data_IF_757262349775
#
_entry.id   IF_757262349775
#
_cell.length_a   1.000
_cell.length_b   1.000
_cell.length_c   1.000
_cell.angle_alpha   90.00
_cell.angle_beta   90.00
_cell.angle_gamma   90.00
#
_symmetry.space_group_name_H-M   'P 1'
#
loop_
_entity.id
_entity.type
_entity.pdbx_description
1 polymer ?
#
# COMPACT_ATOMS: atom_id res chain seq x y z
N UNK A 1 0.36 11.03 -4.26
CA UNK A 1 0.79 12.31 -5.04
C UNK A 1 -0.01 13.36 -4.30
N UNK A 2 -0.11 14.46 -4.94
CA UNK A 2 -1.00 15.62 -4.66
C UNK A 2 -2.58 16.08 -5.25
N UNK A 3 -3.06 14.43 -5.54
CA UNK A 3 -4.37 14.36 -6.35
C UNK A 3 -5.46 15.19 -5.28
N UNK A 4 -6.09 15.61 -5.50
CA UNK A 4 -7.73 16.53 -5.58
C UNK A 4 -8.17 16.12 -4.22
N UNK A 5 -8.53 14.45 -4.28
CA UNK A 5 -9.10 14.02 -3.35
C UNK A 5 -7.95 13.57 -2.19
N UNK A 6 -6.67 13.57 -1.75
CA UNK A 6 -5.77 13.42 -1.42
C UNK A 6 -5.54 14.62 -0.28
N UNK A 7 -5.17 15.72 -0.88
CA UNK A 7 -4.31 17.15 -0.74
C UNK A 7 -5.54 18.01 -1.26
N UNK A 8 -5.76 19.19 -0.18
CA UNK A 8 -6.27 20.48 -0.84
C UNK A 8 -5.56 21.31 -1.42
N UNK A 9 -5.87 21.93 -2.13
CA UNK A 9 -4.90 23.07 -2.84
C UNK A 9 -5.38 24.44 -2.23
N UNK A 10 -6.41 24.48 -2.17
CA UNK A 10 -7.14 26.02 -1.60
C UNK A 10 -7.15 26.05 0.00
N UNK A 11 -6.14 25.46 0.81
CA UNK A 11 -5.47 26.21 1.91
C UNK A 11 -6.27 25.67 3.28
N UNK A 12 -7.22 24.96 3.31
CA UNK A 12 -8.35 24.05 3.99
C UNK A 12 -8.09 22.49 4.32
N UNK A 13 -8.06 22.24 5.79
CA UNK A 13 -7.92 20.79 5.80
C UNK A 13 -8.82 19.92 4.88
N UNK A 14 -8.65 18.97 3.99
CA UNK A 14 -9.28 17.69 3.42
C UNK A 14 -9.88 17.17 4.16
N UNK A 15 -10.94 16.79 4.32
CA UNK A 15 -11.78 15.40 4.98
C UNK A 15 -10.79 14.12 5.60
N UNK A 16 -10.10 13.87 3.96
CA UNK A 16 -9.03 12.71 4.40
C UNK A 16 -7.69 13.63 5.26
N UNK A 17 -7.09 14.42 5.20
CA UNK A 17 -6.77 15.37 6.12
C UNK A 17 -6.94 14.94 7.36
N UNK A 18 -8.25 15.43 7.97
CA UNK A 18 -8.96 15.28 9.33
C UNK A 18 -8.73 14.13 9.84
N UNK A 19 -9.29 12.42 8.96
CA UNK A 19 -9.15 11.22 9.14
C UNK A 19 -8.16 11.04 9.81
N UNK A 20 -7.12 11.48 9.21
CA UNK A 20 -5.56 11.10 9.06
C UNK A 20 -5.52 11.53 10.56
N UNK A 21 -5.57 13.01 10.95
CA UNK A 21 -5.48 13.15 12.17
C UNK A 21 -6.07 12.26 13.26
N UNK A 22 -7.35 12.47 13.47
CA UNK A 22 -8.28 11.61 13.94
C UNK A 22 -7.96 9.97 13.97
N UNK A 23 -7.13 9.50 13.60
CA UNK A 23 -6.65 8.15 13.38
C UNK A 23 -5.04 8.18 14.45
N UNK A 24 -4.59 9.39 14.18
CA UNK A 24 -3.18 9.48 14.63
C UNK A 24 -1.67 8.72 13.43
N UNK A 25 -2.27 9.15 11.96
CA UNK A 25 -1.89 8.59 11.01
C UNK A 25 -1.05 10.36 10.23
N UNK A 26 0.24 9.61 10.38
CA UNK A 26 1.03 11.05 9.67
C UNK A 26 1.07 11.12 8.63
N UNK A 27 0.19 12.23 7.69
CA UNK A 27 0.22 12.06 6.35
C UNK A 27 1.56 12.49 5.50
N UNK A 28 1.97 11.94 5.03
CA UNK A 28 2.93 12.38 4.13
C UNK A 28 3.03 12.39 2.46
N UNK A 29 2.59 13.39 1.82
CA UNK A 29 2.73 13.71 0.45
C UNK A 29 3.82 13.93 0.08
N UNK A 30 3.51 13.63 -1.54
CA UNK A 30 4.68 13.38 -2.67
C UNK A 30 4.85 15.23 -2.91
N UNK A 31 6.82 15.27 -2.91
CA UNK A 31 6.81 16.48 -3.41
C UNK A 31 6.04 16.63 -4.71
N UNK A 32 5.73 18.01 -4.96
CA UNK A 32 5.48 18.86 -6.18
C UNK A 32 6.14 18.22 -7.50
N UNK A 33 6.23 17.61 -8.50
CA UNK A 33 6.15 17.36 -9.69
C UNK A 33 7.46 16.04 -9.48
N UNK A 34 7.40 15.23 -8.69
CA UNK A 34 7.84 14.11 -8.34
C UNK A 34 7.25 12.78 -8.44
N UNK A 35 6.83 12.34 -9.63
CA UNK A 35 5.82 11.18 -9.80
C UNK A 35 6.61 9.63 -9.22
N UNK A 36 8.25 10.18 -9.16
CA UNK A 36 8.83 8.50 -8.88
C UNK A 36 8.71 8.24 -7.09
N UNK A 37 8.13 9.27 -6.64
CA UNK A 37 7.41 9.25 -5.32
C UNK A 37 6.57 7.57 -4.97
N UNK A 38 5.25 8.01 -6.37
CA UNK A 38 4.27 7.22 -6.20
C UNK A 38 4.74 5.45 -7.36
N UNK A 39 5.93 5.70 -7.62
CA UNK A 39 6.48 4.47 -8.80
C UNK A 39 6.36 3.09 -8.04
N UNK A 40 5.99 2.61 -6.91
CA UNK A 40 5.56 1.55 -6.75
C UNK A 40 3.27 1.43 -7.13
N UNK A 41 3.47 2.14 -6.52
CA UNK A 41 2.11 1.74 -6.79
C UNK A 41 1.31 2.21 -8.30
N UNK A 42 2.56 2.82 -9.45
CA UNK A 42 2.04 3.04 -10.92
C UNK A 42 2.35 1.52 -11.52
N UNK A 43 3.35 1.43 -10.83
CA UNK A 43 4.31 -0.51 -11.20
C UNK A 43 2.99 -1.32 -10.43
N UNK A 44 2.88 -0.57 -9.59
CA UNK A 44 1.76 -2.49 -9.19
C UNK A 44 0.30 -1.82 -10.76
N UNK A 45 -0.13 -0.67 -10.61
CA UNK A 45 -0.96 -0.49 -11.78
C UNK A 45 -1.10 -0.96 -13.28
N UNK A 46 0.39 -0.71 -13.46
CA UNK A 46 1.20 -1.55 -14.76
C UNK A 46 0.98 -2.98 -14.78
N UNK A 47 1.35 -4.19 -13.54
CA UNK A 47 1.56 -5.43 -13.78
C UNK A 47 -0.39 -5.35 -13.77
N UNK A 48 -1.09 -4.94 -13.32
CA UNK A 48 -2.48 -5.43 -13.08
C UNK A 48 -3.07 -5.08 -14.38
N UNK A 49 -2.67 -3.87 -15.26
CA UNK A 49 -3.09 -3.74 -16.93
C UNK A 49 -2.68 -4.94 -17.76
N UNK A 50 -1.70 -5.53 -17.43
CA UNK A 50 -0.67 -6.56 -18.14
C UNK A 50 -1.77 -7.67 -17.99
N UNK A 51 -1.87 -7.98 -16.88
CA UNK A 51 -2.42 -9.32 -16.50
C UNK A 51 -3.68 -9.41 -15.75
N UNK A 52 -4.66 -8.41 -16.32
CA UNK A 52 -6.04 -8.09 -16.05
C UNK A 52 -6.82 -9.31 -16.82
N UNK A 53 -6.81 -9.13 -18.01
CA UNK A 53 -7.62 -9.88 -18.74
C UNK A 53 -7.19 -11.38 -18.71
N UNK A 54 -7.12 -12.40 -17.69
CA UNK A 54 -6.36 -13.61 -16.69
C UNK A 54 -7.26 -13.88 -15.47
N UNK A 55 -8.10 -12.46 -15.17
CA UNK A 55 -9.00 -12.68 -13.75
C UNK A 55 -10.17 -12.14 -13.75
N UNK A 56 -10.70 -12.93 -13.77
CA UNK A 56 -12.72 -11.86 -13.30
C UNK A 56 -12.81 -10.99 -12.53
N UNK A 57 -11.92 -11.03 -11.30
CA UNK A 57 -11.91 -9.67 -10.26
C UNK A 57 -10.33 -9.24 -10.09
N UNK A 58 -10.07 -7.93 -9.84
CA UNK A 58 -9.19 -7.40 -9.26
C UNK A 58 -8.77 -8.38 -7.76
N UNK A 59 -9.53 -8.75 -6.89
CA UNK A 59 -9.60 -9.28 -5.82
C UNK A 59 -8.51 -10.60 -6.15
N UNK A 60 -9.00 -11.32 -7.21
CA UNK A 60 -8.42 -12.42 -7.97
C UNK A 60 -6.95 -12.37 -8.12
N UNK A 61 -6.72 -10.96 -8.95
CA UNK A 61 -5.60 -10.65 -9.04
C UNK A 61 -4.65 -10.18 -8.29
N UNK A 62 -5.13 -9.75 -6.89
CA UNK A 62 -4.38 -9.02 -5.85
C UNK A 62 -3.85 -10.68 -5.25
N UNK A 63 -4.63 -11.80 -4.81
CA UNK A 63 -4.56 -12.78 -4.17
C UNK A 63 -3.84 -13.77 -5.25
N UNK A 64 -3.87 -13.44 -6.40
CA UNK A 64 -2.25 -14.25 -7.25
C UNK A 64 -0.82 -13.36 -7.12
N UNK A 65 -1.62 -11.77 -7.05
CA UNK A 65 -0.16 -11.05 -7.42
C UNK A 65 1.01 -11.14 -5.46
N UNK A 66 -0.01 -11.41 -4.52
CA UNK A 66 0.49 -11.83 -3.26
C UNK A 66 1.14 -12.91 -3.42
N UNK A 67 0.47 -14.02 -3.72
CA UNK A 67 1.16 -15.20 -3.52
C UNK A 67 2.68 -15.53 -4.78
N UNK A 68 2.53 -15.09 -5.67
CA UNK A 68 3.46 -15.37 -6.65
C UNK A 68 5.12 -14.54 -5.96
N UNK A 69 6.19 -15.77 -6.48
CA UNK A 69 7.33 -15.14 -6.51
C UNK A 69 8.00 -14.21 -6.90
N UNK A 70 8.71 -12.99 -6.32
CA UNK A 70 8.94 -11.93 -6.53
C UNK A 70 10.28 -11.31 -6.57
N UNK A 71 10.85 -11.25 -7.86
CA UNK A 71 12.04 -10.74 -8.18
C UNK A 71 12.87 -9.86 -7.45
N UNK A 72 12.55 -8.65 -6.78
CA UNK A 72 13.23 -7.74 -6.03
C UNK A 72 13.02 -8.07 -4.45
N UNK A 73 12.25 -9.35 -4.24
CA UNK A 73 12.26 -10.00 -2.79
C UNK A 73 13.57 -11.03 -2.68
N UNK A 74 13.28 -12.45 -1.65
CA UNK A 74 14.20 -13.04 -1.63
C UNK A 74 14.07 -14.25 -2.65
N UNK A 75 15.11 -14.17 -3.99
CA UNK A 75 14.43 -14.96 -5.04
C UNK A 75 15.14 -16.49 -4.47
N UNK A 76 16.02 -16.34 -3.64
CA UNK A 76 16.73 -17.99 -2.59
C UNK A 76 15.37 -18.83 -2.78
N UNK A 77 14.60 -18.42 -2.04
CA UNK A 77 13.63 -18.85 -0.84
C UNK A 77 12.71 -18.83 -1.60
N UNK A 78 12.29 -18.40 -2.60
CA UNK A 78 11.05 -17.81 -3.42
C UNK A 78 9.88 -17.10 -2.73
N UNK A 79 10.48 -16.14 -2.22
CA UNK A 79 9.55 -15.30 -1.30
C UNK A 79 8.68 -14.73 -2.33
N UNK A 80 7.68 -14.73 -1.79
CA UNK A 80 6.10 -14.04 -2.08
C UNK A 80 5.97 -12.44 -1.18
N UNK A 81 5.18 -11.43 -2.34
CA UNK A 81 5.06 -10.10 -1.02
C UNK A 81 4.07 -9.98 -0.19
N UNK A 82 2.92 -11.19 0.68
CA UNK A 82 2.65 -11.60 1.85
C UNK A 82 3.75 -11.98 2.89
N UNK A 83 4.66 -12.69 2.41
CA UNK A 83 5.60 -12.85 3.25
C UNK A 83 6.26 -12.03 3.45
N UNK A 84 7.13 -11.21 2.55
CA UNK A 84 7.40 -10.25 2.60
C UNK A 84 7.09 -8.85 3.94
N UNK A 85 5.78 -8.82 3.95
CA UNK A 85 5.10 -7.78 4.66
C UNK A 85 5.40 -8.23 6.03
N UNK A 86 5.05 -9.81 6.54
CA UNK A 86 5.38 -10.08 7.97
C UNK A 86 6.95 -9.93 7.73
N UNK A 87 7.87 -9.94 7.44
CA UNK A 87 9.43 -10.50 7.67
C UNK A 87 9.84 -9.19 7.75
N UNK A 88 9.22 -7.99 6.66
CA UNK A 88 9.78 -6.46 6.98
C UNK A 88 8.64 -5.86 8.04
N UNK A 89 7.98 -6.27 8.44
CA UNK A 89 7.00 -5.73 9.54
C UNK A 89 7.76 -5.40 11.20
N UNK A 90 7.82 -4.47 11.75
CA UNK A 90 8.36 -4.65 13.16
C UNK A 90 7.16 -5.16 14.39
N UNK A 91 7.36 -6.51 14.52
CA UNK A 91 7.02 -7.32 15.81
C UNK A 91 6.08 -6.62 16.57
N UNK A 92 6.83 -5.33 17.02
CA UNK A 92 6.02 -4.79 18.00
C UNK A 92 4.83 -3.76 17.47
N UNK A 93 4.71 -3.30 16.08
CA UNK A 93 3.48 -3.52 15.74
C UNK A 93 2.56 -4.31 15.20
N UNK A 94 2.90 -5.46 14.86
CA UNK A 94 2.23 -6.56 14.49
C UNK A 94 1.65 -6.99 15.61
N UNK A 95 1.77 -6.90 17.04
CA UNK A 95 1.68 -7.52 18.21
C UNK A 95 0.69 -6.29 19.17
N UNK A 96 1.27 -4.91 18.55
CA UNK A 96 0.60 -3.51 18.92
C UNK A 96 -1.32 -3.68 17.81
N UNK A 97 -1.04 -4.49 16.80
CA UNK A 97 -2.08 -4.46 15.87
C UNK A 97 -2.99 -5.50 16.28
N UNK A 98 -2.41 -7.16 16.75
CA UNK A 98 -3.20 -8.09 17.40
C UNK A 98 -3.70 -7.33 18.58
N UNK A 99 -2.93 -6.86 19.51
CA UNK A 99 -3.64 -6.91 21.10
C UNK A 99 -5.34 -5.71 20.35
N UNK A 100 -5.52 -4.66 19.59
CA UNK A 100 -6.32 -3.85 19.07
C UNK A 100 -7.55 -4.67 18.43
N UNK A 101 -7.12 -5.38 18.21
CA UNK A 101 -7.99 -6.50 17.58
C UNK A 101 -8.87 -7.86 18.82
N UNK A 102 -8.54 -7.55 19.88
CA UNK A 102 -8.64 -8.04 21.12
C UNK A 102 -9.76 -7.45 21.72
N UNK A 103 -9.19 -5.96 21.84
CA UNK A 103 -9.98 -5.06 22.47
C UNK A 103 -11.37 -4.19 21.69
N UNK A 104 -11.47 -4.66 20.62
CA UNK A 104 -12.67 -4.51 19.44
C UNK A 104 -14.02 -5.83 20.06
#
# INVERSE_FOLDING_TARGET
DRGTQFFNIHGSKSKFQSFLEENGIRYIPSRRNNPQTNGKIERFWLEYDRHRWRFGSIEEFIQWYNRRMHGALWVVIGECPQEAVFRKSNHANLLALFARWFDE
#
